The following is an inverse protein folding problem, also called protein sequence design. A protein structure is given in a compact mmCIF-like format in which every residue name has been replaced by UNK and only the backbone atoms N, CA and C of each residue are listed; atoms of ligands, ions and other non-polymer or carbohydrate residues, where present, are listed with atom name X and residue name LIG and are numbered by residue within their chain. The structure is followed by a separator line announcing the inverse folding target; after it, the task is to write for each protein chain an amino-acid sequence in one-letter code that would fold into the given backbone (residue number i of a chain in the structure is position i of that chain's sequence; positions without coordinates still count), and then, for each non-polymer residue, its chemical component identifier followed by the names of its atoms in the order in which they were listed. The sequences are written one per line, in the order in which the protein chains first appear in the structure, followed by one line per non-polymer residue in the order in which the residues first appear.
data_IF_731617039547
#
_entry.id   IF_731617039547
#
_cell.length_a   1.000
_cell.length_b   1.000
_cell.length_c   1.000
_cell.angle_alpha   90.00
_cell.angle_beta   90.00
_cell.angle_gamma   90.00
#
_symmetry.space_group_name_H-M   'P 1'
#
loop_
_entity.id
_entity.type
_entity.pdbx_description
1 polymer ?
#
# COMPACT_ATOMS: atom_id res chain seq x y z
N UNK A 1 -1.56 -32.98 -3.62
CA UNK A 1 -2.08 -32.25 -4.81
C UNK A 1 -2.47 -30.89 -3.72
N UNK A 2 -2.74 -30.76 -2.10
CA UNK A 2 -3.26 -29.78 -1.87
C UNK A 2 -2.12 -28.76 -1.49
N UNK A 3 -1.24 -29.59 -1.25
CA UNK A 3 -0.01 -28.79 -0.81
C UNK A 3 0.66 -27.54 -1.93
N UNK A 4 0.54 -28.07 -3.04
CA UNK A 4 1.25 -27.38 -4.52
C UNK A 4 0.46 -26.20 -4.72
N UNK A 5 -0.87 -25.71 -4.12
CA UNK A 5 -1.75 -25.19 -4.59
C UNK A 5 -1.49 -23.62 -3.75
N UNK A 6 -1.62 -24.27 -2.51
CA UNK A 6 -1.44 -23.29 -1.13
C UNK A 6 0.05 -22.65 -1.40
N UNK A 7 1.09 -23.72 -2.19
CA UNK A 7 2.14 -22.84 -2.48
C UNK A 7 2.56 -21.99 -3.61
N UNK A 8 1.25 -21.69 -4.24
CA UNK A 8 1.21 -20.82 -5.64
C UNK A 8 0.31 -19.64 -5.36
N UNK A 9 -0.68 -20.20 -4.28
CA UNK A 9 -1.14 -18.71 -3.63
C UNK A 9 -0.21 -17.96 -2.92
N UNK A 10 0.16 -18.33 -2.17
CA UNK A 10 1.10 -17.99 -1.21
C UNK A 10 2.18 -16.82 -1.88
N UNK A 11 2.78 -17.83 -3.23
CA UNK A 11 3.49 -16.79 -3.97
C UNK A 11 2.63 -15.58 -4.85
N UNK A 12 1.78 -15.99 -4.75
CA UNK A 12 0.90 -14.91 -5.99
C UNK A 12 0.66 -13.75 -4.68
N UNK A 13 -0.11 -13.64 -3.27
CA UNK A 13 -0.32 -12.92 -2.77
C UNK A 13 1.35 -12.09 -2.16
N UNK A 14 2.48 -13.11 -2.05
CA UNK A 14 3.71 -12.17 -2.16
C UNK A 14 3.84 -11.19 -2.30
N UNK A 15 3.85 -11.62 -4.17
CA UNK A 15 4.11 -10.96 -5.17
C UNK A 15 2.97 -9.80 -5.46
N UNK A 16 2.17 -9.99 -5.01
CA UNK A 16 1.00 -8.65 -5.02
C UNK A 16 1.58 -7.84 -4.13
N UNK A 17 1.24 -8.21 -2.58
CA UNK A 17 2.32 -7.42 -1.80
C UNK A 17 3.40 -7.07 -1.44
N UNK A 18 4.26 -7.02 -2.43
CA UNK A 18 5.72 -6.81 -2.43
C UNK A 18 5.33 -5.68 -3.51
N UNK A 19 4.61 -5.94 -4.95
CA UNK A 19 4.51 -4.72 -5.45
C UNK A 19 3.36 -3.54 -4.99
N UNK A 20 2.70 -3.53 -4.00
CA UNK A 20 2.34 -2.75 -3.56
C UNK A 20 3.04 -1.96 -2.55
N UNK A 21 3.64 -2.64 -1.62
CA UNK A 21 4.98 -2.38 -0.72
C UNK A 21 6.08 -1.66 -1.21
N UNK A 22 6.21 -1.45 -2.92
CA UNK A 22 7.26 -1.08 -3.20
C UNK A 22 6.66 0.25 -3.73
N UNK A 23 5.65 0.68 -4.21
CA UNK A 23 4.51 1.60 -4.77
C UNK A 23 4.73 2.51 -3.66
N UNK A 24 4.50 2.03 -2.16
CA UNK A 24 4.28 2.41 -1.07
C UNK A 24 5.55 3.40 -0.74
N UNK A 25 6.33 2.05 -0.85
CA UNK A 25 8.41 2.79 -0.74
C UNK A 25 8.43 4.00 -1.79
N UNK A 26 8.26 3.54 -2.84
CA UNK A 26 8.43 4.98 -3.51
C UNK A 26 7.69 6.14 -3.40
N UNK A 27 6.31 5.88 -2.99
CA UNK A 27 5.33 7.08 -2.80
C UNK A 27 6.31 8.05 -1.30
N UNK A 28 6.68 6.94 -0.45
CA UNK A 28 7.30 7.30 1.24
C UNK A 28 8.83 8.48 0.50
N UNK A 29 9.17 7.52 0.15
CA UNK A 29 10.24 8.66 -0.41
C UNK A 29 10.45 9.85 -1.03
N UNK A 30 9.36 9.75 -2.14
CA UNK A 30 9.45 10.69 -2.38
C UNK A 30 8.71 12.42 -1.82
N UNK A 31 7.65 11.31 -0.92
CA UNK A 31 7.08 12.50 0.14
C UNK A 31 8.40 13.16 1.13
N UNK A 32 9.36 12.60 1.62
CA UNK A 32 10.47 12.69 2.31
C UNK A 32 11.32 13.87 1.55
N UNK A 33 11.70 13.40 0.25
CA UNK A 33 12.44 14.12 -0.60
C UNK A 33 11.76 15.50 -0.96
N UNK A 34 10.74 15.36 -1.16
CA UNK A 34 9.78 16.81 -0.78
C UNK A 34 10.04 17.86 0.18
N UNK A 35 10.01 17.18 1.49
CA UNK A 35 9.71 17.74 2.68
C UNK A 35 11.27 18.24 2.86
N UNK A 36 12.07 17.80 2.63
CA UNK A 36 13.55 18.46 2.80
C UNK A 36 13.91 19.22 1.58
N UNK A 37 13.84 18.87 0.15
CA UNK A 37 13.94 20.15 -0.63
C UNK A 37 12.51 20.82 -0.54
N UNK A 38 12.21 21.25 -0.17
CA UNK A 38 10.72 22.28 -0.11
C UNK A 38 9.76 22.48 -1.30
N UNK A 39 9.79 21.50 -2.34
CA UNK A 39 9.56 21.64 -3.27
C UNK A 39 7.45 21.06 -3.27
N UNK A 40 6.66 22.17 -3.44
CA UNK A 40 5.59 22.09 -3.07
C UNK A 40 4.91 20.90 -3.87
N UNK A 41 5.11 20.44 -5.17
CA UNK A 41 4.90 19.61 -6.08
C UNK A 41 5.17 18.30 -5.45
N UNK A 42 6.48 18.04 -5.05
CA UNK A 42 6.73 16.24 -4.65
C UNK A 42 5.95 16.35 -2.75
N UNK A 43 5.62 17.39 -2.32
CA UNK A 43 4.80 17.40 -1.33
C UNK A 43 3.44 17.08 -1.42
N UNK A 44 2.80 17.78 -2.47
CA UNK A 44 1.30 17.26 -2.94
C UNK A 44 1.16 15.66 -3.32
N UNK A 45 2.02 14.93 -3.84
CA UNK A 45 2.33 14.13 -4.63
C UNK A 45 2.25 13.53 -3.10
N UNK A 46 3.18 13.30 -2.08
CA UNK A 46 3.39 12.54 -1.28
C UNK A 46 1.73 12.64 -0.45
N UNK A 47 1.26 13.75 -0.11
CA UNK A 47 0.27 13.84 0.82
C UNK A 47 -1.18 12.90 -0.18
N UNK A 48 -0.92 13.13 -1.37
CA UNK A 48 -2.21 12.31 -2.10
C UNK A 48 -2.16 10.45 -1.91
N UNK A 49 -0.43 10.42 -1.74
CA UNK A 49 -0.35 8.57 -1.63
C UNK A 49 -0.51 8.54 -0.69
N UNK A 50 -0.20 9.54 0.99
CA UNK A 50 -0.92 8.67 1.92
C UNK A 50 -2.30 9.29 2.70
N UNK A 51 -3.32 9.72 1.22
CA UNK A 51 -4.39 10.23 1.31
C UNK A 51 -5.47 8.73 0.86
N UNK A 52 -4.42 8.46 -1.00
CA UNK A 52 -4.77 7.04 -1.15
C UNK A 52 -4.44 5.92 -0.46
N UNK A 53 -3.31 5.80 0.44
CA UNK A 53 -2.92 4.97 1.75
C UNK A 53 -4.11 4.32 2.76
N UNK A 54 -4.63 5.71 3.08
CA UNK A 54 -5.73 6.12 4.17
C UNK A 54 -6.90 5.50 3.62
N UNK A 55 -7.29 5.72 2.65
CA UNK A 55 -8.44 5.31 1.75
C UNK A 55 -8.51 3.65 1.79
N UNK A 56 -7.55 3.62 1.29
CA UNK A 56 -7.53 1.86 1.15
C UNK A 56 -7.54 1.25 2.43
N UNK A 57 -6.99 1.53 3.52
CA UNK A 57 -6.83 1.33 5.06
C UNK A 57 -8.31 1.66 5.57
N UNK A 58 -8.55 2.42 5.41
CA UNK A 58 -10.10 2.68 5.86
C UNK A 58 -11.39 1.72 5.31
N UNK A 59 -10.96 1.46 3.68
CA UNK A 59 -11.99 0.01 3.52
C UNK A 59 -12.15 -1.14 4.16
N UNK A 60 -10.32 -1.28 4.06
CA UNK A 60 -10.27 -2.86 4.89
C UNK A 60 -10.46 -2.78 5.98
N UNK A 61 -10.52 -1.46 6.49
CA UNK A 61 -11.04 -1.34 8.15
C UNK A 61 -12.51 -1.78 8.34
N UNK A 62 -13.21 -1.22 7.27
CA UNK A 62 -14.66 -1.39 7.04
C UNK A 62 -15.10 -2.99 6.77
N UNK A 63 -14.35 -3.53 5.92
CA UNK A 63 -14.32 -4.91 5.49
C UNK A 63 -14.02 -5.92 6.43
N UNK A 64 -13.00 -5.47 7.72
CA UNK A 64 -12.35 -5.95 8.42
C UNK A 64 -13.63 -6.01 9.31
N UNK A 65 -14.63 -4.79 9.74
CA UNK A 65 -15.94 -5.22 10.45
C UNK A 65 -16.78 -5.21 9.96
N UNK A 66 -16.69 -5.56 8.60
CA UNK A 66 -18.38 -6.39 7.70
C UNK A 66 -18.14 -8.04 8.33
N UNK A 67 -17.37 -8.71 8.10
CA UNK A 67 -17.16 -10.15 8.76
C UNK A 67 -16.80 -10.72 10.27
N UNK A 68 -17.19 -9.47 11.11
CA UNK A 68 -17.77 -10.15 12.26
C UNK A 68 -18.80 -9.46 12.83
N UNK A 69 -19.62 -10.00 12.16
CA UNK A 69 -21.26 -9.52 11.36
C UNK A 69 -22.24 -10.63 10.95
#
# INVERSE_FOLDING_TARGET
MDRDKQRQEISLIGRILSMEGLVFLMGFVSLIHGLVRGEWVSLCLGILILCGMYLVFKRQSADILRKRK
#
